data_IF_191981495771
#
_entry.id   IF_191981495771
#
_cell.length_a   1.000
_cell.length_b   1.000
_cell.length_c   1.000
_cell.angle_alpha   90.00
_cell.angle_beta   90.00
_cell.angle_gamma   90.00
#
_symmetry.space_group_name_H-M   'P 1'
#
loop_
_entity.id
_entity.type
_entity.pdbx_description
1 polymer ?
#
# COMPACT_ATOMS: atom_id res chain seq x y z
N UNK A 1 -26.36 44.57 9.83
CA UNK A 1 -24.77 44.49 9.50
C UNK A 1 -24.10 43.33 9.63
N UNK A 2 -24.17 42.11 8.48
CA UNK A 2 -24.20 40.84 9.09
C UNK A 2 -23.09 40.34 8.47
N UNK A 3 -22.31 39.99 8.44
CA UNK A 3 -21.11 39.82 7.46
C UNK A 3 -20.47 38.03 7.80
N UNK A 4 -21.49 37.38 6.76
CA UNK A 4 -20.89 36.22 6.47
C UNK A 4 -19.67 36.13 5.75
N UNK A 5 -18.63 35.87 6.72
CA UNK A 5 -17.58 35.40 6.39
C UNK A 5 -17.57 34.16 5.70
N UNK A 6 -17.63 34.11 4.21
CA UNK A 6 -17.05 32.91 3.32
C UNK A 6 -15.42 32.29 3.19
N UNK A 7 -15.01 31.55 4.72
CA UNK A 7 -14.26 31.12 4.22
C UNK A 7 -14.23 29.65 2.85
N UNK A 8 -13.37 30.40 1.95
CA UNK A 8 -13.03 29.62 1.08
C UNK A 8 -11.81 29.05 1.37
N UNK A 9 -11.88 27.69 2.05
CA UNK A 9 -10.75 26.58 2.70
C UNK A 9 -10.64 25.92 0.58
N UNK A 10 -9.98 25.80 0.70
CA UNK A 10 -9.22 25.24 -0.76
C UNK A 10 -8.67 24.15 0.11
N UNK A 11 -10.14 23.16 -0.11
CA UNK A 11 -9.87 21.96 0.17
C UNK A 11 -9.05 21.35 -0.91
N UNK A 12 -7.98 21.50 -0.59
CA UNK A 12 -6.34 20.13 -1.11
C UNK A 12 -7.17 18.88 -0.93
N UNK A 13 -8.01 18.47 -0.85
CA UNK A 13 -8.26 16.71 -0.57
C UNK A 13 -7.92 16.04 -1.90
N UNK A 14 -6.71 15.42 -1.20
CA UNK A 14 -6.29 14.19 -2.30
C UNK A 14 -7.37 13.01 -2.67
N UNK A 15 -8.18 13.67 -3.70
CA UNK A 15 -8.97 12.49 -4.40
C UNK A 15 -8.48 10.72 -4.41
N UNK A 16 -7.26 11.34 -4.93
CA UNK A 16 -6.43 9.73 -5.88
C UNK A 16 -5.13 9.76 -4.92
N UNK A 17 -4.10 8.83 -4.83
CA UNK A 17 -3.31 8.39 -4.10
C UNK A 17 -2.65 7.06 -4.86
N UNK A 18 -1.92 7.09 -5.44
CA UNK A 18 -0.97 6.27 -6.49
C UNK A 18 0.23 6.07 -5.94
N UNK A 19 0.75 4.99 -5.04
CA UNK A 19 1.98 4.49 -4.55
C UNK A 19 2.23 3.23 -5.32
N UNK A 20 3.80 3.36 -6.38
CA UNK A 20 4.52 2.58 -6.91
C UNK A 20 6.05 2.53 -5.70
N UNK A 21 6.37 1.43 -5.24
CA UNK A 21 7.44 1.09 -4.63
C UNK A 21 8.36 -0.19 -4.57
N UNK A 22 9.45 -0.27 -5.32
CA UNK A 22 10.32 -1.41 -5.05
C UNK A 22 10.82 -1.67 -3.43
N UNK A 23 10.07 -2.73 -3.16
CA UNK A 23 10.40 -3.13 -1.84
C UNK A 23 11.40 -4.58 -1.35
N UNK A 24 11.65 -5.37 -2.60
CA UNK A 24 12.93 -6.02 -2.49
C UNK A 24 13.61 -5.97 -0.97
N UNK A 25 14.04 -4.82 -0.76
CA UNK A 25 15.12 -5.26 0.16
C UNK A 25 14.59 -4.74 1.85
N UNK A 26 12.99 -4.51 1.43
CA UNK A 26 12.05 -4.16 2.97
C UNK A 26 11.85 -5.95 3.29
N UNK A 27 11.92 -7.14 2.36
CA UNK A 27 11.91 -8.58 2.96
C UNK A 27 12.87 -9.09 3.86
N UNK A 28 14.12 -8.21 3.23
CA UNK A 28 15.26 -8.91 3.14
C UNK A 28 15.79 -8.37 4.82
N UNK A 29 15.21 -7.66 5.80
CA UNK A 29 14.98 -7.28 6.87
C UNK A 29 13.68 -7.08 8.05
N UNK A 30 12.59 -7.58 7.39
CA UNK A 30 11.48 -7.29 8.17
C UNK A 30 11.47 -6.43 9.62
N UNK A 31 12.04 -6.69 10.08
CA UNK A 31 12.27 -6.17 11.59
C UNK A 31 12.95 -4.65 11.62
N UNK A 32 13.65 -4.14 10.68
CA UNK A 32 14.27 -3.20 10.71
C UNK A 32 13.78 -2.22 9.69
N UNK A 33 12.94 -2.85 8.56
CA UNK A 33 13.20 -2.16 6.96
C UNK A 33 11.89 -2.05 7.02
N UNK A 34 10.98 -3.50 7.10
CA UNK A 34 9.50 -3.44 7.04
C UNK A 34 8.31 -3.15 7.67
N UNK A 35 8.44 -3.63 9.05
CA UNK A 35 7.81 -2.76 9.76
C UNK A 35 7.49 -0.92 9.59
N UNK A 36 9.25 -0.27 10.20
CA UNK A 36 8.86 1.35 9.97
C UNK A 36 8.23 1.60 8.84
N UNK A 37 8.77 0.72 7.51
CA UNK A 37 8.17 1.70 6.22
C UNK A 37 6.57 1.51 6.62
N UNK A 38 6.41 0.39 6.93
CA UNK A 38 4.25 0.09 6.59
C UNK A 38 3.79 1.17 7.76
N UNK A 39 4.54 1.84 8.98
CA UNK A 39 3.94 2.51 9.34
C UNK A 39 4.20 4.20 9.33
N UNK A 40 5.23 4.32 8.44
CA UNK A 40 5.04 5.67 7.38
C UNK A 40 3.98 5.62 6.69
N UNK A 41 4.51 4.57 6.08
CA UNK A 41 2.80 4.26 4.73
C UNK A 41 1.93 4.69 5.27
N UNK A 42 0.87 4.01 6.48
CA UNK A 42 -0.09 4.27 7.19
C UNK A 42 -0.16 5.70 7.49
N UNK A 43 0.51 6.02 8.09
CA UNK A 43 0.58 7.69 8.96
C UNK A 43 0.35 8.41 7.46
N UNK A 44 1.28 8.25 6.47
CA UNK A 44 1.05 9.47 5.10
C UNK A 44 -0.50 9.09 4.78
N UNK A 45 -1.01 7.92 4.86
CA UNK A 45 -2.30 7.41 4.02
C UNK A 45 -3.23 8.39 5.11
N UNK A 46 -3.29 8.00 6.30
CA UNK A 46 -3.98 9.21 7.59
C UNK A 46 -4.21 10.47 7.22
N UNK A 47 -2.89 11.34 7.13
CA UNK A 47 -2.76 12.56 6.71
C UNK A 47 -3.40 12.88 5.54
N UNK A 48 -3.59 12.37 4.58
CA UNK A 48 -3.78 12.80 2.99
C UNK A 48 -5.39 12.49 3.24
N UNK A 49 -5.75 11.21 3.49
CA UNK A 49 -7.18 10.59 3.69
C UNK A 49 -7.84 10.24 2.34
N UNK A 50 -7.07 9.86 1.67
CA UNK A 50 -7.17 10.02 -0.01
C UNK A 50 -8.61 8.82 0.03
N UNK A 51 -9.59 9.21 -0.87
CA UNK A 51 -10.93 8.41 -1.29
C UNK A 51 -10.56 7.27 -2.05
N UNK A 52 -9.57 7.31 -2.69
CA UNK A 52 -8.84 6.25 -3.78
C UNK A 52 -6.80 6.24 -3.55
N UNK A 53 -7.29 4.68 -2.82
CA UNK A 53 -5.62 4.23 -2.70
C UNK A 53 -5.05 3.16 -3.30
N UNK A 54 -4.42 3.35 -4.61
CA UNK A 54 -3.79 2.19 -5.58
C UNK A 54 -1.67 2.30 -5.02
N UNK A 55 -1.70 0.60 -4.55
CA UNK A 55 -0.37 0.60 -4.09
C UNK A 55 0.17 -0.82 -5.01
N UNK A 56 1.43 -0.40 -5.31
CA UNK A 56 1.74 -1.20 -6.37
C UNK A 56 3.11 -1.46 -5.43
N UNK A 57 3.71 -2.91 -5.30
CA UNK A 57 4.76 -3.25 -4.74
C UNK A 57 5.59 -4.28 -5.88
N UNK A 58 6.90 -3.57 -6.22
CA UNK A 58 7.81 -4.25 -6.76
C UNK A 58 8.73 -4.97 -6.23
N UNK A 59 8.93 -6.68 -6.93
CA UNK A 59 10.32 -7.01 -5.95
C UNK A 59 9.27 -7.85 -4.91
N UNK A 60 8.15 -8.13 -4.31
CA UNK A 60 7.78 -8.70 -3.08
C UNK A 60 8.22 -9.63 -2.64
N UNK A 61 8.69 -9.92 -1.71
CA UNK A 61 9.77 -11.20 -1.18
C UNK A 61 10.82 -11.48 -1.50
N UNK A 62 11.46 -10.24 -1.54
CA UNK A 62 13.04 -9.96 -2.16
C UNK A 62 13.72 -10.86 -2.84
N UNK A 63 15.25 -11.43 -2.86
CA UNK A 63 15.96 -12.33 -3.35
C UNK A 63 15.89 -13.72 -3.01
N UNK A 64 15.22 -13.90 -1.80
CA UNK A 64 15.27 -14.94 -0.99
C UNK A 64 13.37 -15.62 -0.46
N UNK A 65 13.04 -15.36 -1.67
CA UNK A 65 11.74 -15.88 -2.37
C UNK A 65 10.88 -16.54 -0.61
N UNK A 66 11.42 -18.30 -1.15
CA UNK A 66 10.92 -18.97 -0.05
C UNK A 66 10.66 -19.03 1.16
N UNK A 67 11.73 -18.61 1.59
CA UNK A 67 11.62 -18.10 3.23
C UNK A 67 10.68 -16.44 3.19
N UNK A 68 10.46 -15.95 2.70
CA UNK A 68 9.90 -14.75 2.79
C UNK A 68 8.22 -14.42 2.52
N UNK A 69 7.71 -15.61 1.66
CA UNK A 69 6.07 -15.99 1.37
C UNK A 69 5.92 -15.52 3.05
N UNK A 70 5.91 -16.44 4.34
CA UNK A 70 5.31 -15.69 5.10
C UNK A 70 5.18 -14.21 5.82
N UNK A 71 6.38 -13.53 5.32
CA UNK A 71 6.65 -12.33 5.57
C UNK A 71 5.94 -11.56 4.71
N UNK A 72 5.25 -11.94 3.80
CA UNK A 72 4.74 -11.16 2.49
C UNK A 72 3.32 -11.32 2.76
N UNK A 73 3.35 -12.77 3.42
CA UNK A 73 1.28 -12.84 4.13
C UNK A 73 1.40 -12.55 5.28
N UNK A 74 2.06 -12.16 5.96
CA UNK A 74 1.95 -11.22 7.18
C UNK A 74 1.94 -9.85 7.09
N UNK A 75 2.45 -9.29 6.03
CA UNK A 75 2.95 -8.02 5.80
C UNK A 75 1.38 -7.47 5.32
N UNK A 76 0.77 -8.30 3.78
CA UNK A 76 -0.31 -8.33 3.93
C UNK A 76 -1.92 -8.21 4.76
N UNK A 77 -1.77 -9.18 5.54
CA UNK A 77 -2.97 -9.24 6.54
C UNK A 77 -2.61 -7.84 7.56
N UNK A 78 -1.42 -7.66 7.72
CA UNK A 78 -1.00 -6.20 8.72
C UNK A 78 -1.93 -5.21 8.02
N UNK A 79 -1.36 -4.75 6.74
CA UNK A 79 -2.03 -3.82 5.78
C UNK A 79 -3.16 -3.76 6.10
N UNK A 80 -4.12 -4.75 5.48
CA UNK A 80 -5.27 -4.97 5.84
C UNK A 80 -6.29 -4.84 7.13
N UNK A 81 -5.54 -5.54 8.01
CA UNK A 81 -5.93 -4.90 9.72
C UNK A 81 -5.55 -3.61 10.04
N UNK A 82 -4.83 -2.86 9.97
CA UNK A 82 -4.15 -1.35 10.01
C UNK A 82 -6.00 -0.52 10.00
N UNK A 83 -5.92 0.23 11.36
CA UNK A 83 -7.42 0.73 11.12
C UNK A 83 -7.63 2.16 9.80
N UNK A 84 -6.58 2.53 9.44
CA UNK A 84 -6.58 3.45 8.20
C UNK A 84 -6.87 2.83 6.93
N UNK A 85 -6.80 1.18 7.27
CA UNK A 85 -7.35 0.73 5.56
C UNK A 85 -8.99 0.61 6.05
N UNK A 86 -9.53 0.68 7.30
CA UNK A 86 -10.88 0.53 7.52
C UNK A 86 -12.02 1.57 6.91
N UNK A 87 -11.26 2.53 6.84
CA UNK A 87 -11.73 3.73 6.09
C UNK A 87 -12.50 3.66 4.53
N UNK A 88 -11.77 2.63 3.75
CA UNK A 88 -11.84 1.94 2.51
C UNK A 88 -13.18 1.20 2.26
N UNK A 89 -14.31 1.16 1.88
CA UNK A 89 -15.75 0.29 1.00
C UNK A 89 -14.70 -0.70 0.72
N UNK A 90 -13.35 -1.25 -0.26
CA UNK A 90 -13.46 -2.26 -1.05
C UNK A 90 -11.96 -2.32 -1.10
N UNK A 91 -11.31 -3.49 -0.48
CA UNK A 91 -10.00 -3.50 -0.43
C UNK A 91 -9.85 -4.76 -1.33
N UNK A 92 -8.91 -4.75 -2.36
CA UNK A 92 -8.95 -5.89 -3.55
C UNK A 92 -7.31 -5.96 -3.76
N UNK A 93 -6.34 -7.19 -3.57
CA UNK A 93 -5.50 -7.52 -3.51
C UNK A 93 -5.15 -8.16 -5.16
N UNK A 94 -3.55 -7.99 -5.37
CA UNK A 94 -3.60 -8.98 -6.72
C UNK A 94 -2.64 -9.42 -6.34
N UNK A 95 -1.69 -10.55 -6.29
CA UNK A 95 -0.75 -11.10 -6.09
C UNK A 95 -0.32 -12.02 -7.16
N UNK A 96 0.89 -11.79 -7.67
CA UNK A 96 1.29 -12.80 -8.49
C UNK A 96 2.30 -14.11 -7.82
N UNK A 97 0.95 -15.26 -7.91
CA UNK A 97 1.62 -16.53 -7.29
C UNK A 97 2.48 -17.65 -7.85
N UNK A 98 2.42 -17.74 -9.13
CA UNK A 98 2.68 -18.89 -10.15
C UNK A 98 4.37 -18.11 -10.52
N UNK A 99 5.29 -18.67 -9.72
CA UNK A 99 6.81 -18.82 -10.30
C UNK A 99 7.37 -19.78 -10.57
N UNK A 100 6.57 -20.57 -11.46
CA UNK A 100 6.73 -21.92 -11.87
C UNK A 100 7.39 -22.04 -13.28
N UNK A 101 7.00 -20.81 -13.77
CA UNK A 101 7.60 -20.26 -14.87
C UNK A 101 7.87 -18.48 -15.53
N UNK A 102 9.05 -18.56 -15.25
CA UNK A 102 9.81 -17.04 -16.02
C UNK A 102 8.58 -16.43 -17.02
N UNK A 103 8.06 -16.70 -17.84
CA UNK A 103 7.61 -16.24 -18.88
C UNK A 103 5.82 -16.06 -18.56
N UNK A 104 5.32 -16.21 -17.20
CA UNK A 104 4.07 -15.78 -16.79
C UNK A 104 3.98 -14.63 -15.77
N UNK A 105 5.07 -13.61 -15.25
CA UNK A 105 5.23 -12.57 -14.78
C UNK A 105 4.64 -11.50 -14.86
N UNK A 106 3.75 -11.16 -16.10
CA UNK A 106 2.64 -9.93 -16.43
C UNK A 106 1.42 -10.55 -16.28
N UNK A 107 0.66 -9.70 -15.18
CA UNK A 107 -0.77 -10.18 -15.00
C UNK A 107 -1.44 -9.27 -16.22
N UNK A 108 -2.08 -10.26 -17.43
CA UNK A 108 -2.48 -9.11 -18.40
C UNK A 108 -4.11 -9.17 -17.64
N UNK A 109 -4.57 -7.88 -17.85
CA UNK A 109 -5.80 -7.32 -18.21
C UNK A 109 -6.57 -7.57 -19.47
N UNK A 110 -7.85 -7.87 -19.42
CA UNK A 110 -8.73 -8.05 -20.33
C UNK A 110 -9.91 -7.58 -19.76
#
# INVERSE_FOLDING_TARGET
MDSSTSTAGCDDDIDVLLVTANVGSLFEDPLRLLRPWLVVFLKKVEELQPKFLALHLQEVGGKTYEKSMEYVQEFIKSLCEAPQMLNFEFIRIYMDEDFNSAEHFTVTIL
#
